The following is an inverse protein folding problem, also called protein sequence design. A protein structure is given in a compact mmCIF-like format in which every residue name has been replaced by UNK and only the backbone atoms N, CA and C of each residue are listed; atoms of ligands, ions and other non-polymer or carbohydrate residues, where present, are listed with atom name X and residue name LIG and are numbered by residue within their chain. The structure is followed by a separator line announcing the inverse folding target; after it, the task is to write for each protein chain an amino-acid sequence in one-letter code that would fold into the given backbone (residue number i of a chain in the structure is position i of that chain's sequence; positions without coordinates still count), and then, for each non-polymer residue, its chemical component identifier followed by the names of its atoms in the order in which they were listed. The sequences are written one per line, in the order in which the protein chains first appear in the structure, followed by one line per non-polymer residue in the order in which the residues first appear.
data_IF_491691961063
#
_entry.id   IF_491691961063
#
_cell.length_a   1.000
_cell.length_b   1.000
_cell.length_c   1.000
_cell.angle_alpha   90.00
_cell.angle_beta   90.00
_cell.angle_gamma   90.00
#
_symmetry.space_group_name_H-M   'P 1'
#
loop_
_entity.id
_entity.type
_entity.pdbx_description
1 polymer ?
#
# COMPACT_ATOMS: atom_id res chain seq x y z
N UNK A 1 3.56 11.82 17.37
CA UNK A 1 2.76 11.19 15.73
C UNK A 1 4.41 10.62 14.97
N UNK A 2 4.37 9.43 15.18
CA UNK A 2 5.61 8.81 14.05
C UNK A 2 6.16 9.71 13.15
N UNK A 3 7.26 9.88 12.58
CA UNK A 3 8.12 10.51 11.63
C UNK A 3 7.52 9.82 10.36
N UNK A 4 7.35 7.85 10.44
CA UNK A 4 6.81 7.53 9.16
C UNK A 4 5.31 7.92 9.16
N UNK A 5 4.65 7.81 9.82
CA UNK A 5 2.96 9.03 9.39
C UNK A 5 2.60 10.32 9.56
N UNK A 6 3.96 11.16 9.67
CA UNK A 6 3.73 12.48 9.82
C UNK A 6 4.49 12.68 8.42
N UNK A 7 5.44 12.32 7.85
CA UNK A 7 6.00 12.34 6.47
C UNK A 7 5.92 11.59 5.01
N UNK A 8 4.38 10.11 5.45
CA UNK A 8 3.76 9.41 4.97
C UNK A 8 3.38 10.51 3.46
N UNK A 9 3.83 10.21 1.85
CA UNK A 9 3.37 10.85 1.16
C UNK A 9 1.35 11.15 1.08
N UNK A 10 1.58 12.29 0.57
CA UNK A 10 -0.45 12.51 0.58
C UNK A 10 -0.39 12.99 -1.61
N UNK A 11 0.28 12.86 -2.05
CA UNK A 11 0.41 13.20 -3.47
C UNK A 11 1.51 11.91 -3.98
N UNK A 12 1.00 11.60 -5.40
CA UNK A 12 2.34 10.84 -5.65
C UNK A 12 3.50 11.31 -6.10
N UNK A 13 3.65 12.59 -6.35
CA UNK A 13 4.84 13.51 -6.18
C UNK A 13 5.47 13.46 -5.28
N UNK A 14 5.61 12.87 -4.26
CA UNK A 14 6.27 12.78 -2.81
C UNK A 14 6.79 10.97 -2.44
N UNK A 15 5.94 10.78 -3.73
CA UNK A 15 6.31 9.30 -3.64
C UNK A 15 7.54 8.95 -4.35
N UNK A 16 8.49 8.31 -3.76
CA UNK A 16 10.29 8.36 -4.40
C UNK A 16 10.46 6.37 -4.33
N UNK A 17 11.07 6.68 -5.60
CA UNK A 17 11.78 5.45 -6.22
C UNK A 17 10.92 4.13 -6.42
N UNK A 18 9.70 4.64 -6.79
CA UNK A 18 8.55 4.25 -7.39
C UNK A 18 8.49 4.36 -9.16
N UNK A 19 9.22 5.05 -9.60
CA UNK A 19 9.00 5.67 -10.88
C UNK A 19 7.94 4.63 -11.99
N UNK A 20 8.20 3.55 -12.00
CA UNK A 20 7.65 2.48 -12.88
C UNK A 20 6.56 2.32 -12.21
N UNK A 21 6.27 1.91 -11.25
CA UNK A 21 4.98 2.03 -11.01
C UNK A 21 3.45 2.98 -11.23
N UNK A 22 4.39 4.36 -10.58
CA UNK A 22 3.55 5.37 -10.93
C UNK A 22 3.27 5.91 -12.25
N UNK A 23 4.09 5.27 -12.98
CA UNK A 23 3.66 5.51 -14.92
C UNK A 23 2.72 4.61 -14.96
N UNK A 24 2.98 3.49 -14.53
CA UNK A 24 2.17 2.12 -14.82
C UNK A 24 0.33 2.87 -13.99
N UNK A 25 0.27 3.56 -13.15
CA UNK A 25 -0.91 3.99 -12.43
C UNK A 25 -1.34 4.65 -13.11
N UNK A 26 -0.33 5.71 -13.73
CA UNK A 26 -1.29 6.89 -14.53
C UNK A 26 -1.69 6.34 -15.55
N UNK A 27 -1.20 5.50 -16.06
CA UNK A 27 -1.47 4.53 -17.69
C UNK A 27 -3.36 4.13 -17.21
N UNK A 28 -3.51 3.36 -16.35
CA UNK A 28 -4.39 2.91 -15.49
C UNK A 28 -5.85 4.32 -15.38
N UNK A 29 -4.96 5.13 -15.06
CA UNK A 29 -5.93 6.24 -14.38
C UNK A 29 -6.65 6.61 -15.94
N UNK A 30 -6.47 6.67 -16.75
CA UNK A 30 -6.38 7.07 -17.89
C UNK A 30 -8.04 5.93 -18.59
N UNK A 31 -8.10 5.04 -18.19
CA UNK A 31 -9.10 4.51 -18.36
C UNK A 31 -10.08 4.13 -17.25
N UNK A 32 -9.57 5.07 -15.80
CA UNK A 32 -10.54 4.82 -14.82
C UNK A 32 -9.94 3.95 -13.98
N UNK A 33 -9.61 4.15 -12.73
CA UNK A 33 -9.12 3.35 -11.49
C UNK A 33 -10.37 2.34 -10.79
N UNK A 34 -11.50 3.31 -10.91
CA UNK A 34 -12.75 1.56 -10.18
C UNK A 34 -13.09 0.55 -10.63
N UNK A 35 -14.04 0.24 -10.69
CA UNK A 35 -14.48 -1.01 -10.72
C UNK A 35 -13.75 -2.15 -11.35
N UNK A 36 -12.69 -2.28 -10.31
CA UNK A 36 -11.56 -3.20 -10.24
C UNK A 36 -10.61 -3.43 -8.70
N UNK A 37 -9.99 -4.75 -8.54
CA UNK A 37 -9.28 -5.10 -7.69
C UNK A 37 -7.70 -5.03 -7.90
N UNK A 38 -6.72 -4.35 -7.22
CA UNK A 38 -5.41 -4.38 -7.16
C UNK A 38 -4.58 -5.38 -5.93
N UNK A 39 -3.39 -5.78 -6.71
CA UNK A 39 -2.66 -6.47 -6.09
C UNK A 39 -1.40 -5.92 -5.73
N UNK A 40 -1.27 -4.87 -4.28
CA UNK A 40 0.36 -4.26 -4.30
C UNK A 40 1.36 -4.98 -3.09
N UNK A 41 1.92 -5.68 -3.90
CA UNK A 41 3.62 -6.95 -3.40
C UNK A 41 4.42 -5.98 -3.41
N UNK A 42 5.60 -6.07 -2.58
CA UNK A 42 6.61 -5.73 -2.43
C UNK A 42 7.16 -5.80 -1.06
N UNK A 43 8.34 -5.36 -0.39
CA UNK A 43 9.25 -5.74 0.71
C UNK A 43 8.02 -4.75 1.79
N UNK A 44 8.49 -5.29 3.31
CA UNK A 44 8.26 -4.15 4.24
C UNK A 44 8.68 -2.86 3.97
N UNK A 45 7.87 -1.86 4.34
CA UNK A 45 8.60 -0.18 4.26
C UNK A 45 8.60 0.15 2.92
N UNK A 46 8.80 -0.54 1.90
CA UNK A 46 8.59 0.04 0.50
C UNK A 46 7.42 1.04 -0.18
N UNK A 47 6.24 1.21 0.63
CA UNK A 47 5.07 2.21 0.72
C UNK A 47 4.00 1.13 0.31
N UNK A 48 3.33 0.45 0.00
CA UNK A 48 2.40 -0.29 -0.14
C UNK A 48 1.46 0.07 0.35
N UNK A 49 0.94 0.43 1.34
CA UNK A 49 -0.29 1.13 2.33
C UNK A 49 -0.30 2.73 1.37
N UNK A 50 0.88 3.32 1.27
CA UNK A 50 0.92 4.54 1.03
C UNK A 50 0.26 4.53 -0.45
N UNK A 51 0.45 4.00 -1.28
CA UNK A 51 0.12 3.75 -2.82
C UNK A 51 -1.06 3.37 -2.82
N UNK A 52 -1.41 2.38 -1.76
CA UNK A 52 -3.13 2.01 -1.52
C UNK A 52 -3.71 3.35 -1.36
N UNK A 53 -3.43 3.81 -0.70
CA UNK A 53 -3.96 5.24 -0.08
C UNK A 53 -4.68 6.07 -0.80
N UNK A 54 -3.27 6.18 -2.30
CA UNK A 54 -3.05 7.53 -2.95
C UNK A 54 -3.99 6.80 -3.97
N UNK A 55 -3.94 5.66 -4.77
CA UNK A 55 -5.45 5.02 -5.29
C UNK A 55 -6.86 5.10 -4.90
N UNK A 56 -6.74 4.75 -3.59
CA UNK A 56 -8.25 4.76 -3.08
C UNK A 56 -8.67 6.12 -3.00
N UNK A 57 -7.73 7.48 -2.41
CA UNK A 57 -8.10 8.91 -2.48
C UNK A 57 -8.52 8.98 -3.65
N UNK A 58 -7.90 8.82 -4.99
CA UNK A 58 -8.36 9.40 -6.54
C UNK A 58 -9.79 8.95 -6.68
N UNK A 59 -10.42 7.89 -5.86
CA UNK A 59 -12.09 7.57 -6.12
C UNK A 59 -12.83 7.91 -5.29
N UNK A 60 -12.33 7.89 -3.99
CA UNK A 60 -13.45 7.94 -2.69
C UNK A 60 -13.04 9.36 -1.89
N UNK A 61 -13.71 9.96 -1.00
CA UNK A 61 -13.14 10.70 -0.07
C UNK A 61 -13.38 9.93 1.12
N UNK A 62 -11.86 10.58 2.29
CA UNK A 62 -11.69 9.78 3.39
C UNK A 62 -12.44 9.41 4.40
N UNK A 63 -13.89 9.50 4.41
CA UNK A 63 -14.83 8.92 4.87
C UNK A 63 -15.68 7.93 4.51
N UNK A 64 -14.91 7.30 3.11
CA UNK A 64 -15.51 6.22 2.06
C UNK A 64 -14.18 5.07 1.72
N UNK A 65 -13.44 5.68 2.35
CA UNK A 65 -11.83 4.84 2.34
C UNK A 65 -12.03 3.92 3.59
N UNK A 66 -11.80 2.56 3.82
CA UNK A 66 -12.40 1.64 4.43
C UNK A 66 -10.81 0.70 4.36
N UNK A 67 -9.92 0.83 5.47
CA UNK A 67 -8.61 0.14 6.17
C UNK A 67 -8.74 -1.40 6.90
N UNK A 68 -8.55 -2.00 6.54
CA UNK A 68 -9.09 -3.39 7.30
C UNK A 68 -7.78 -4.35 6.84
N UNK A 69 -7.29 -5.25 8.30
CA UNK A 69 -6.44 -6.48 8.14
C UNK A 69 -6.89 -7.33 7.53
N UNK A 70 -6.30 -7.99 6.89
CA UNK A 70 -7.03 -9.22 6.32
C UNK A 70 -7.67 -10.42 7.60
N UNK A 71 -6.91 -10.41 8.45
CA UNK A 71 -6.86 -11.55 9.76
C UNK A 71 -8.32 -10.92 10.55
N UNK A 72 -8.85 -9.68 10.18
CA UNK A 72 -10.34 -9.26 10.56
C UNK A 72 -11.60 -9.91 9.60
N UNK A 73 -11.02 -9.99 8.52
CA UNK A 73 -11.89 -10.15 7.31
C UNK A 73 -12.51 -11.60 7.66
N UNK A 74 -13.48 -11.77 8.32
CA UNK A 74 -14.62 -12.58 8.60
C UNK A 74 -15.53 -12.58 7.35
N UNK A 75 -16.35 -13.74 7.00
CA UNK A 75 -17.44 -14.58 6.13
C UNK A 75 -18.90 -13.03 6.26
N UNK A 76 -18.93 -12.25 7.86
CA UNK A 76 -19.75 -11.84 8.24
C UNK A 76 -19.92 -10.43 7.91
N UNK A 77 -18.17 -10.00 7.94
CA UNK A 77 -17.31 -8.60 7.88
C UNK A 77 -17.79 -8.14 6.09
N UNK A 78 -17.39 -9.20 4.89
CA UNK A 78 -17.02 -9.50 3.84
C UNK A 78 -18.71 -9.02 3.47
N UNK A 79 -19.73 -9.83 4.21
CA UNK A 79 -21.35 -9.47 3.92
C UNK A 79 -21.43 -7.89 3.85
N UNK A 80 -21.25 -7.37 4.90
CA UNK A 80 -21.33 -6.27 5.48
C UNK A 80 -20.22 -5.08 4.24
N UNK A 81 -19.57 -5.33 3.93
CA UNK A 81 -18.72 -4.62 2.80
C UNK A 81 -19.47 -4.67 1.46
N UNK A 82 -19.92 -5.71 1.09
CA UNK A 82 -20.80 -6.53 0.30
C UNK A 82 -22.02 -5.61 -0.17
N UNK A 83 -22.57 -5.42 0.75
CA UNK A 83 -23.95 -4.37 1.30
C UNK A 83 -23.62 -3.16 1.40
N UNK A 84 -22.58 -2.35 1.71
CA UNK A 84 -21.90 -0.73 1.91
C UNK A 84 -21.61 -0.87 0.16
N UNK A 85 -21.68 -1.68 -0.71
CA UNK A 85 -20.65 -1.48 -1.97
C UNK A 85 -21.89 -1.09 -3.00
N UNK A 86 -22.62 -1.51 -2.66
CA UNK A 86 -24.05 -0.60 -3.41
C UNK A 86 -24.57 0.64 -3.45
N UNK A 87 -23.83 1.24 -2.17
CA UNK A 87 -24.14 2.41 -2.25
C UNK A 87 -23.23 3.55 -2.82
N UNK A 88 -23.63 4.77 -3.33
CA UNK A 88 -22.78 5.42 -3.68
C UNK A 88 -22.30 6.25 -2.46
N UNK A 89 -21.37 6.66 -2.89
CA UNK A 89 -20.50 8.22 -1.94
C UNK A 89 -20.88 9.42 -1.90
N UNK A 90 -21.00 10.33 -0.70
CA UNK A 90 -20.63 11.78 -0.91
C UNK A 90 -19.38 12.16 -1.66
N UNK A 91 -19.67 13.24 -2.55
CA UNK A 91 -18.15 13.98 -3.19
C UNK A 91 -17.76 13.49 -4.21
N UNK A 92 -16.90 12.50 -3.86
CA UNK A 92 -16.23 11.69 -5.36
C UNK A 92 -17.18 10.37 -6.00
N UNK A 93 -18.49 9.98 -5.43
CA UNK A 93 -19.25 9.19 -6.12
C UNK A 93 -18.80 7.69 -5.91
N UNK A 94 -17.31 7.28 -5.31
CA UNK A 94 -16.82 5.93 -5.40
C UNK A 94 -16.67 5.54 -3.92
N UNK A 95 -16.40 4.32 -3.49
CA UNK A 95 -15.50 3.75 -2.30
C UNK A 95 -14.49 3.01 -2.49
N UNK A 96 -13.55 3.08 -1.58
CA UNK A 96 -12.27 1.98 -1.74
C UNK A 96 -12.42 1.02 -0.07
N UNK A 97 -11.70 0.13 -0.73
CA UNK A 97 -11.48 -0.86 0.27
C UNK A 97 -10.17 -1.62 0.48
N UNK A 98 -9.01 -0.80 1.38
CA UNK A 98 -8.03 -1.41 1.56
C UNK A 98 -7.74 -2.75 2.63
N UNK A 99 -7.05 -4.11 1.93
CA UNK A 99 -7.10 -5.00 2.78
C UNK A 99 -5.59 -5.24 2.91
N UNK A 100 -5.14 -5.21 4.12
CA UNK A 100 -3.57 -5.07 4.22
C UNK A 100 -3.40 -6.58 4.73
N UNK A 101 -2.21 -6.65 4.51
CA UNK A 101 -1.43 -8.20 5.18
C UNK A 101 -2.75 -9.41 4.36
N UNK A 102 -2.55 -9.29 2.50
CA UNK A 102 -3.65 -10.40 2.23
C UNK A 102 -3.29 -11.56 2.14
N UNK A 103 -1.82 -11.83 2.76
CA UNK A 103 -1.71 -13.35 3.15
C UNK A 103 -2.57 -13.80 4.53
N UNK A 104 -3.07 -12.81 5.36
CA UNK A 104 -3.78 -13.03 6.53
C UNK A 104 -5.12 -14.06 6.48
N UNK A 105 -5.78 -14.03 4.84
CA UNK A 105 -7.09 -14.02 4.28
C UNK A 105 -7.21 -15.61 4.80
N UNK A 106 -8.06 -15.59 5.26
CA UNK A 106 -8.82 -17.29 5.83
C UNK A 106 -9.15 -17.68 4.22
N UNK A 107 -9.27 -18.81 4.24
CA UNK A 107 -9.95 -19.97 3.37
C UNK A 107 -11.62 -19.50 2.91
N UNK A 108 -12.43 -19.44 3.58
CA UNK A 108 -13.20 -18.79 3.74
C UNK A 108 -13.85 -17.19 2.84
N UNK A 109 -13.15 -16.53 3.72
CA UNK A 109 -13.26 -14.96 3.21
C UNK A 109 -12.48 -15.05 1.22
N UNK A 110 -11.14 -15.96 1.27
CA UNK A 110 -11.09 -15.70 -0.09
C UNK A 110 -12.25 -16.70 -1.06
N UNK A 111 -12.47 -17.24 -0.81
CA UNK A 111 -13.55 -17.79 -1.80
C UNK A 111 -14.68 -16.90 -2.05
N UNK A 112 -15.13 -15.84 -1.12
CA UNK A 112 -16.28 -15.13 -0.64
C UNK A 112 -16.14 -13.82 -1.67
N UNK A 113 -14.48 -13.34 -0.91
CA UNK A 113 -13.67 -12.36 -2.50
C UNK A 113 -13.98 -12.58 -3.45
N UNK A 114 -13.82 -13.76 -4.20
CA UNK A 114 -13.80 -14.54 -5.46
C UNK A 114 -14.86 -14.01 -6.21
N UNK A 115 -16.28 -14.26 -5.17
CA UNK A 115 -17.64 -14.01 -5.58
C UNK A 115 -17.69 -12.61 -5.95
N UNK A 116 -17.20 -11.80 -4.99
CA UNK A 116 -17.50 -10.58 -4.75
C UNK A 116 -16.83 -9.95 -5.96
N UNK A 117 -15.07 -10.03 -6.08
CA UNK A 117 -14.91 -9.29 -7.37
C UNK A 117 -15.15 -9.66 -8.60
N UNK A 118 -16.27 -10.58 -8.78
CA UNK A 118 -17.00 -10.67 -10.38
C UNK A 118 -18.12 -9.85 -10.34
N UNK A 119 -18.69 -9.57 -9.29
CA UNK A 119 -19.79 -8.55 -9.18
C UNK A 119 -19.29 -6.97 -8.69
N UNK A 120 -17.73 -6.40 -8.70
CA UNK A 120 -17.66 -4.86 -8.09
C UNK A 120 -18.61 -4.56 -8.81
N UNK A 121 -19.22 -3.25 -8.18
CA UNK A 121 -19.55 -2.32 -9.16
C UNK A 121 -18.58 -1.23 -9.44
N UNK A 122 -18.66 -0.54 -9.99
CA UNK A 122 -18.30 0.18 -11.40
C UNK A 122 -17.69 1.44 -10.69
N UNK A 123 -18.06 2.09 -9.48
CA UNK A 123 -17.67 3.28 -8.67
C UNK A 123 -16.53 2.84 -7.24
N UNK A 124 -16.56 1.38 -7.45
CA UNK A 124 -15.78 0.43 -5.81
C UNK A 124 -14.02 0.23 -5.97
N UNK A 125 -13.54 0.12 -5.77
CA UNK A 125 -12.03 -0.32 -5.98
C UNK A 125 -11.91 -1.25 -4.43
N UNK A 126 -11.32 -2.74 -4.31
CA UNK A 126 -10.58 -3.04 -3.86
C UNK A 126 -9.11 -3.51 -3.79
N UNK A 127 -8.40 -2.83 -2.77
CA UNK A 127 -6.88 -3.29 -2.95
C UNK A 127 -6.57 -3.53 -1.95
N UNK A 128 -5.39 -5.15 -2.35
CA UNK A 128 -4.84 -5.93 -1.66
C UNK A 128 -3.38 -5.33 -1.45
N UNK A 129 -2.88 -5.46 -0.08
CA UNK A 129 -1.19 -5.26 0.04
C UNK A 129 -0.75 -6.17 0.70
N UNK A 130 0.43 -6.79 0.51
CA UNK A 130 0.87 -7.91 0.92
C UNK A 130 2.79 -7.74 0.82
N UNK A 131 3.00 -8.38 1.50
CA UNK A 131 4.79 -8.69 1.43
C UNK A 131 4.67 -9.90 0.56
N UNK A 132 6.31 -9.89 0.06
CA UNK A 132 6.89 -11.11 -1.28
C UNK A 132 6.82 -11.81 -0.12
N UNK A 133 7.50 -12.58 0.69
CA UNK A 133 7.09 -13.62 1.70
C UNK A 133 6.11 -14.38 1.92
N UNK A 134 5.19 -12.92 2.49
CA UNK A 134 3.55 -13.43 2.27
C UNK A 134 2.31 -13.58 1.23
N UNK A 135 3.21 -13.24 0.49
CA UNK A 135 2.37 -13.65 -1.22
C UNK A 135 3.18 -15.08 -1.57
N UNK A 136 4.76 -15.59 -1.08
CA UNK A 136 5.03 -16.84 -1.30
C UNK A 136 3.87 -17.78 -0.81
N UNK A 137 3.89 -17.43 0.85
CA UNK A 137 2.85 -18.24 1.44
C UNK A 137 1.61 -18.62 0.99
N UNK A 138 1.29 -17.39 0.66
CA UNK A 138 -0.60 -17.41 0.43
C UNK A 138 -0.59 -18.21 -0.78
N UNK A 139 0.30 -18.20 -1.54
CA UNK A 139 0.21 -19.54 -2.82
C UNK A 139 0.61 -20.68 -2.64
N UNK A 140 1.43 -21.06 -1.70
CA UNK A 140 1.64 -22.06 -1.14
C UNK A 140 0.68 -23.01 -0.30
N UNK A 141 -0.05 -22.08 0.77
CA UNK A 141 -1.12 -22.65 1.51
C UNK A 141 -2.34 -22.73 0.94
N UNK A 142 -3.03 -22.25 -0.59
CA UNK A 142 -4.43 -21.47 -0.39
C UNK A 142 -4.48 -22.31 -2.24
N UNK A 143 -5.35 -22.70 -2.44
CA UNK A 143 -5.52 -23.63 -3.61
C UNK A 143 -6.45 -22.35 -4.49
N UNK A 144 -7.15 -21.42 -3.56
CA UNK A 144 -7.81 -20.58 -4.01
C UNK A 144 -7.36 -18.94 -3.88
N UNK A 145 -5.59 -19.29 -4.37
CA UNK A 145 -4.72 -17.84 -4.13
C UNK A 145 -4.68 -17.35 -6.03
N UNK A 146 -4.53 -18.21 -6.38
CA UNK A 146 -4.47 -18.40 -8.07
C UNK A 146 -5.55 -17.69 -8.90
N UNK A 147 -6.79 -18.07 -8.54
CA UNK A 147 -7.98 -17.22 -8.82
C UNK A 147 -7.88 -16.17 -8.49
N UNK A 148 -7.96 -16.06 -7.37
CA UNK A 148 -8.14 -14.66 -6.19
C UNK A 148 -6.83 -13.36 -7.59
N UNK A 149 -5.85 -13.96 -7.63
CA UNK A 149 -4.98 -13.16 -8.26
C UNK A 149 -5.20 -12.71 -9.35
N UNK A 150 -6.02 -13.93 -10.17
CA UNK A 150 -6.19 -13.79 -12.12
C UNK A 150 -7.68 -12.66 -12.18
N UNK A 151 -8.21 -12.15 -10.87
CA UNK A 151 -8.77 -11.36 -10.99
C UNK A 151 -8.51 -9.55 -10.65
N UNK A 152 -7.24 -9.56 -9.99
CA UNK A 152 -6.85 -8.91 -9.19
C UNK A 152 -5.62 -7.89 -10.54
N UNK A 153 -5.35 -6.60 -10.90
CA UNK A 153 -4.04 -6.19 -11.54
C UNK A 153 -3.20 -5.71 -10.73
N UNK A 154 -1.73 -6.46 -10.90
CA UNK A 154 -0.86 -6.69 -10.13
C UNK A 154 -0.14 -5.90 -9.94
N UNK A 155 0.70 -4.93 -8.74
CA UNK A 155 1.39 -3.83 -9.04
C UNK A 155 2.72 -3.88 -8.14
N UNK A 156 3.32 -4.45 -8.42
CA UNK A 156 5.01 -4.94 -8.01
C UNK A 156 5.77 -3.68 -7.77
N UNK A 157 5.53 -3.08 -6.16
CA UNK A 157 7.01 -2.58 -5.77
C UNK A 157 8.35 -2.24 -5.62
N UNK A 158 8.99 -1.77 -6.31
CA UNK A 158 10.40 -1.52 -6.60
C UNK A 158 10.70 -2.25 -5.46
N UNK A 159 11.91 -3.23 -5.43
CA UNK A 159 13.01 -3.73 -4.25
C UNK A 159 14.58 -3.27 -4.67
N UNK A 160 15.16 -2.89 -5.68
CA UNK A 160 16.02 -2.34 -5.86
C UNK A 160 16.38 -0.99 -6.18
N UNK A 161 17.51 -0.18 -6.24
CA UNK A 161 18.02 1.31 -6.52
C UNK A 161 17.15 2.33 -5.68
N UNK A 162 16.50 1.77 -4.27
CA UNK A 162 15.82 2.21 -3.12
C UNK A 162 16.98 3.38 -2.44
N UNK A 163 18.00 2.76 -2.01
CA UNK A 163 18.95 3.43 -1.03
C UNK A 163 19.31 4.56 -0.96
N UNK A 164 19.66 4.91 -2.31
CA UNK A 164 19.60 6.65 -2.59
C UNK A 164 18.43 7.57 -2.54
N UNK A 165 17.38 7.20 -3.11
CA UNK A 165 16.05 8.46 -3.39
C UNK A 165 15.33 8.15 -1.44
N UNK A 166 15.52 7.02 -0.85
CA UNK A 166 15.30 6.87 0.50
C UNK A 166 15.80 7.71 0.78
N UNK A 167 17.08 7.57 1.21
CA UNK A 167 18.16 8.50 1.58
C UNK A 167 18.36 10.35 1.55
N UNK A 168 17.79 10.92 0.55
CA UNK A 168 17.77 11.63 -0.25
C UNK A 168 16.49 12.55 0.37
N UNK A 169 15.36 11.65 0.83
CA UNK A 169 14.28 12.27 1.20
C UNK A 169 14.43 11.90 2.69
N UNK A 170 14.66 11.23 3.14
CA UNK A 170 15.37 10.79 4.80
C UNK A 170 15.98 11.74 5.21
N UNK A 171 17.10 12.43 4.68
CA UNK A 171 18.23 13.60 4.99
C UNK A 171 17.43 14.67 4.88
N UNK A 172 16.24 15.02 4.21
CA UNK A 172 15.28 16.02 4.00
C UNK A 172 14.35 16.04 5.52
N UNK A 173 14.03 14.72 5.67
CA UNK A 173 13.15 14.78 7.15
C UNK A 173 14.11 15.18 8.24
N UNK A 174 15.04 14.81 8.32
CA UNK A 174 15.96 14.52 9.03
C UNK A 174 16.29 16.12 9.56
N UNK A 175 16.64 17.05 8.25
CA UNK A 175 16.60 18.46 8.31
C UNK A 175 15.44 19.14 8.98
N UNK A 176 14.53 18.78 8.55
CA UNK A 176 13.14 19.26 9.25
C UNK A 176 13.13 19.57 10.65
N UNK A 177 13.18 18.57 11.21
CA UNK A 177 12.85 18.25 12.42
C UNK A 177 14.23 18.44 13.53
N UNK A 178 15.39 18.61 13.01
CA UNK A 178 16.56 18.66 13.19
C UNK A 178 17.39 17.64 14.10
N UNK A 179 17.07 16.47 12.98
CA UNK A 179 17.86 15.37 13.64
C UNK A 179 18.77 15.27 12.75
N UNK A 180 19.25 16.21 12.24
CA UNK A 180 20.83 15.60 10.98
C UNK A 180 22.13 15.81 11.70
N UNK A 181 22.89 15.68 11.62
CA UNK A 181 24.03 15.72 12.23
C UNK A 181 25.33 15.29 11.22
N UNK A 182 24.94 14.30 10.48
CA UNK A 182 25.69 13.49 9.48
C UNK A 182 25.53 13.39 7.80
N UNK A 183 26.38 13.29 7.10
CA UNK A 183 26.71 13.58 5.84
C UNK A 183 25.31 12.65 5.24
N UNK A 184 25.16 13.03 3.74
CA UNK A 184 24.09 12.04 3.47
C UNK A 184 24.37 10.36 2.67
N UNK A 185 25.91 10.14 2.83
CA UNK A 185 26.60 8.89 2.74
C UNK A 185 26.31 8.01 4.00
N UNK A 186 25.94 8.61 5.54
CA UNK A 186 25.00 7.65 6.21
C UNK A 186 24.00 7.26 6.07
N UNK A 187 23.38 8.34 5.77
CA UNK A 187 21.62 8.03 5.21
C UNK A 187 21.40 7.05 3.84
N UNK A 188 22.58 6.76 3.03
CA UNK A 188 22.39 5.86 2.21
C UNK A 188 22.73 4.41 2.65
N UNK A 189 23.60 4.44 3.65
CA UNK A 189 24.38 3.10 4.95
C UNK A 189 23.72 2.73 5.57
N UNK A 190 22.56 3.59 6.35
CA UNK A 190 21.16 3.28 6.76
C UNK A 190 20.26 2.91 6.27
N UNK A 191 20.07 3.24 4.82
CA UNK A 191 19.19 2.89 4.17
C UNK A 191 19.33 1.09 3.80
N UNK A 192 20.73 0.93 3.11
CA UNK A 192 21.10 -0.68 3.18
C UNK A 192 21.20 -1.87 4.39
N UNK A 193 21.68 -1.35 5.34
CA UNK A 193 21.19 -1.63 6.64
C UNK A 193 19.82 -2.03 7.26
N UNK A 194 19.19 -1.19 6.79
CA UNK A 194 17.86 -1.50 6.95
C UNK A 194 16.86 -2.28 5.44
N UNK A 195 17.87 -2.58 4.71
CA UNK A 195 17.52 -3.39 3.45
C UNK A 195 16.05 -2.67 2.47
N UNK A 196 16.36 -1.29 2.34
CA UNK A 196 15.41 -0.33 2.12
C UNK A 196 13.85 -0.20 2.75
N UNK A 197 13.82 -0.83 3.94
CA UNK A 197 12.70 -0.40 4.71
C UNK A 197 12.49 0.98 5.36
N UNK A 198 12.00 1.68 4.85
CA UNK A 198 12.29 3.50 4.95
C UNK A 198 10.72 3.18 6.11
N UNK A 199 10.28 2.63 6.28
CA UNK A 199 9.67 2.97 7.80
C UNK A 199 10.76 3.19 9.35
N UNK A 200 11.89 1.24 8.94
CA UNK A 200 12.53 1.75 9.99
C UNK A 200 13.56 2.32 9.87
N UNK A 201 14.33 3.05 8.52
CA UNK A 201 14.96 4.31 8.68
C UNK A 201 14.65 5.14 9.19
N UNK A 202 13.23 5.38 9.27
CA UNK A 202 12.84 6.67 9.78
C UNK A 202 12.53 6.43 10.90
N UNK A 203 12.58 5.45 11.66
CA UNK A 203 11.91 5.39 13.22
C UNK A 203 13.75 5.31 13.83
N UNK A 204 14.66 4.81 13.11
CA UNK A 204 16.20 5.00 13.71
C UNK A 204 16.89 6.57 13.66
N UNK A 205 16.42 7.22 12.76
CA UNK A 205 16.16 8.67 12.82
C UNK A 205 15.49 9.24 13.96
N UNK A 206 14.55 8.84 14.13
CA UNK A 206 13.32 9.85 14.97
C UNK A 206 13.97 9.32 16.53
N UNK A 207 14.82 8.12 16.29
CA UNK A 207 15.56 7.70 17.70
C UNK A 207 17.09 8.66 17.91
N UNK A 208 17.25 9.67 16.88
CA UNK A 208 18.87 10.28 16.82
C UNK A 208 19.95 9.42 16.20
N UNK A 209 19.90 8.57 16.08
CA UNK A 209 20.62 7.77 14.69
C UNK A 209 21.82 8.45 13.80
N UNK A 210 21.25 9.60 13.71
CA UNK A 210 22.10 10.56 12.70
C UNK A 210 22.29 11.92 13.07
N UNK A 211 21.99 11.86 14.46
CA UNK A 211 22.69 13.40 15.32
C UNK A 211 24.11 13.05 15.05
N UNK A 212 25.08 14.59 15.55
CA UNK A 212 26.09 14.12 15.52
C UNK A 212 26.58 13.56 16.56
#
# INVERSE_FOLDING_TARGET
MNLYEKYRPKAWSEVVGQDKMIERISQIKQRGLSGRAYWLSGQSGTGKTTIARLIASEIATEHYIEEIDATSLTPSALARIESSMQLYSFGKGGRAYIINEAHGLSRPAVRQLLVLLERLPSHVVVIFTTTTEGQLTFFEDKQDAAPLLSRCLRLDLARRDLAKPFAEKAYKIAEKEGLNGKPIERYVKLCQEYRNNFRSVLQSIESGSMLA
#
